data_IF_886627987192
#
_entry.id   IF_886627987192
#
_cell.length_a   1.000
_cell.length_b   1.000
_cell.length_c   1.000
_cell.angle_alpha   90.00
_cell.angle_beta   90.00
_cell.angle_gamma   90.00
#
_symmetry.space_group_name_H-M   'P 1'
#
loop_
_entity.id
_entity.type
_entity.pdbx_description
1 polymer ?
#
# COMPACT_ATOMS: atom_id res chain seq x y z
N UNK A 1 -20.04 29.65 -5.07
CA UNK A 1 -19.64 28.90 -6.17
C UNK A 1 -18.04 28.39 -5.87
N UNK A 2 -18.68 27.00 -5.72
CA UNK A 2 -17.28 26.19 -5.82
C UNK A 2 -16.69 25.47 -6.65
N UNK A 3 -15.39 25.90 -6.68
CA UNK A 3 -14.38 26.12 -7.98
C UNK A 3 -14.39 24.75 -8.54
N UNK A 4 -14.55 24.22 -10.04
CA UNK A 4 -14.82 23.72 -10.64
C UNK A 4 -13.67 22.41 -10.80
N UNK A 5 -12.12 23.30 -10.69
CA UNK A 5 -11.20 22.47 -10.49
C UNK A 5 -10.48 21.26 -9.22
N UNK A 6 -11.53 22.05 -8.05
CA UNK A 6 -11.49 21.04 -6.77
C UNK A 6 -12.28 19.89 -6.77
N UNK A 7 -13.55 19.88 -7.33
CA UNK A 7 -14.45 18.79 -7.22
C UNK A 7 -13.80 17.60 -8.94
N UNK A 8 -13.28 17.79 -9.52
CA UNK A 8 -12.59 16.98 -10.44
C UNK A 8 -11.46 16.44 -9.34
N UNK A 9 -10.27 17.02 -9.01
CA UNK A 9 -9.53 16.22 -7.90
C UNK A 9 -10.45 15.56 -7.03
N UNK A 10 -11.13 15.72 -6.22
CA UNK A 10 -12.10 14.83 -5.14
C UNK A 10 -12.05 13.99 -5.62
N UNK A 11 -12.61 13.82 -7.16
CA UNK A 11 -13.59 12.55 -7.48
C UNK A 11 -12.36 11.76 -8.28
N UNK A 12 -11.29 12.44 -8.98
CA UNK A 12 -10.41 11.69 -9.10
C UNK A 12 -9.23 10.60 -8.03
N UNK A 13 -9.02 11.29 -7.09
CA UNK A 13 -8.91 10.52 -5.28
C UNK A 13 -9.92 9.74 -5.09
N UNK A 14 -10.95 10.06 -5.90
CA UNK A 14 -12.42 9.02 -5.01
C UNK A 14 -12.08 7.65 -5.89
N UNK A 15 -12.07 7.47 -7.37
CA UNK A 15 -11.61 6.67 -8.26
C UNK A 15 -10.45 5.62 -7.94
N UNK A 16 -9.37 6.55 -7.73
CA UNK A 16 -8.13 5.75 -7.63
C UNK A 16 -7.99 4.80 -6.23
N UNK A 17 -8.68 5.29 -5.43
CA UNK A 17 -8.98 4.35 -4.16
C UNK A 17 -9.67 3.49 -4.11
N UNK A 18 -10.90 3.28 -4.80
CA UNK A 18 -11.92 2.31 -5.30
C UNK A 18 -11.19 1.42 -6.08
N UNK A 19 -10.37 1.78 -6.83
CA UNK A 19 -9.51 0.80 -7.89
C UNK A 19 -8.50 0.15 -7.10
N UNK A 20 -7.86 0.49 -6.43
CA UNK A 20 -6.82 -0.13 -5.47
C UNK A 20 -7.34 -1.27 -4.38
N UNK A 21 -8.80 -0.36 -4.04
CA UNK A 21 -9.62 -1.65 -2.88
C UNK A 21 -9.96 -2.58 -3.87
N UNK A 22 -10.74 -2.55 -5.03
CA UNK A 22 -11.11 -3.40 -6.01
C UNK A 22 -9.87 -4.05 -6.73
N UNK A 23 -8.80 -3.87 -6.23
CA UNK A 23 -7.28 -4.22 -6.72
C UNK A 23 -7.18 -6.08 -5.62
N UNK A 24 -7.24 -5.19 -4.48
CA UNK A 24 -6.45 -5.86 -3.52
C UNK A 24 -7.52 -7.11 -3.21
N UNK A 25 -8.84 -6.78 -2.95
CA UNK A 25 -9.76 -7.73 -3.39
C UNK A 25 -9.82 -8.74 -3.67
N UNK A 26 -9.56 -8.27 -5.97
CA UNK A 26 -9.17 -9.19 -6.68
C UNK A 26 -8.22 -9.95 -6.10
N UNK A 27 -7.19 -9.47 -5.79
CA UNK A 27 -5.72 -10.05 -5.46
C UNK A 27 -6.21 -11.09 -4.05
N UNK A 28 -6.60 -10.71 -2.78
CA UNK A 28 -6.83 -11.99 -1.96
C UNK A 28 -7.77 -12.73 -2.88
N UNK A 29 -8.62 -13.11 -3.31
CA UNK A 29 -9.71 -14.23 -4.17
C UNK A 29 -8.78 -14.66 -4.99
N UNK A 30 -7.58 -13.89 -5.87
CA UNK A 30 -7.38 -15.13 -6.97
C UNK A 30 -6.31 -16.15 -6.60
N UNK A 31 -5.71 -15.23 -5.16
CA UNK A 31 -4.22 -16.37 -4.48
C UNK A 31 -4.93 -17.26 -3.73
N UNK A 32 -6.35 -17.18 -3.25
CA UNK A 32 -7.30 -18.11 -2.50
C UNK A 32 -8.01 -19.38 -4.04
N UNK A 33 -8.47 -18.81 -5.17
CA UNK A 33 -8.49 -19.46 -6.05
C UNK A 33 -7.64 -21.01 -6.73
N UNK A 34 -5.87 -20.11 -6.59
CA UNK A 34 -5.31 -21.28 -7.23
C UNK A 34 -4.46 -22.21 -6.45
N UNK A 35 -5.88 -22.44 -5.24
CA UNK A 35 -5.45 -23.32 -4.23
C UNK A 35 -4.41 -22.67 -3.17
N UNK A 36 -3.73 -21.84 -3.20
CA UNK A 36 -2.85 -21.20 -1.60
C UNK A 36 -4.03 -20.92 -0.62
N UNK A 37 -4.56 -21.93 -0.14
CA UNK A 37 -5.65 -21.77 1.19
C UNK A 37 -5.02 -21.24 2.37
N UNK A 38 -3.45 -21.92 2.56
CA UNK A 38 -2.69 -21.61 3.58
C UNK A 38 -2.01 -19.85 3.43
N UNK A 39 -2.25 -19.31 2.68
CA UNK A 39 -1.89 -17.78 2.37
C UNK A 39 -2.03 -16.95 3.58
N UNK A 40 -1.53 -16.20 4.13
CA UNK A 40 -2.24 -15.35 5.27
C UNK A 40 -2.14 -13.88 4.48
N UNK A 41 -3.16 -12.90 4.85
CA UNK A 41 -2.53 -11.62 4.56
C UNK A 41 -2.65 -10.74 5.56
N UNK A 42 -1.72 -9.48 5.15
CA UNK A 42 -1.90 -8.49 6.68
C UNK A 42 -1.90 -6.83 5.95
N UNK A 43 -2.49 -6.09 6.39
CA UNK A 43 -2.84 -4.94 6.04
C UNK A 43 -1.41 -3.45 6.46
N UNK A 44 -0.98 -2.88 5.83
CA UNK A 44 -0.22 -1.83 6.23
C UNK A 44 -0.89 -0.48 5.87
N UNK A 45 -1.10 0.32 6.75
CA UNK A 45 -1.51 2.01 6.47
C UNK A 45 0.04 2.53 5.97
N UNK A 46 -0.35 3.76 4.87
CA UNK A 46 1.09 4.49 4.74
C UNK A 46 0.35 5.72 5.19
N UNK A 47 0.75 6.39 6.22
CA UNK A 47 0.42 7.58 6.37
C UNK A 47 1.62 8.45 6.45
N UNK A 48 1.75 9.48 7.61
CA UNK A 48 2.74 10.30 7.52
C UNK A 48 4.03 8.89 8.23
N UNK A 49 3.48 7.85 8.90
CA UNK A 49 4.62 6.78 9.43
C UNK A 49 3.80 5.24 8.45
N UNK A 50 4.08 4.07 8.49
CA UNK A 50 3.83 3.22 7.93
C UNK A 50 2.90 2.76 9.80
N UNK A 51 1.87 2.14 9.27
CA UNK A 51 1.03 1.31 10.41
C UNK A 51 0.40 0.45 10.02
N UNK A 52 1.39 -0.84 11.42
CA UNK A 52 0.07 -2.06 10.84
C UNK A 52 -1.13 -2.35 11.66
N UNK A 53 -2.18 -2.02 10.60
CA UNK A 53 -3.89 -1.83 10.44
C UNK A 53 -4.07 -3.35 10.85
N UNK A 54 -4.00 -4.44 9.59
CA UNK A 54 -4.11 -5.41 10.16
C UNK A 54 -3.62 -6.91 10.26
N UNK A 55 -3.06 -7.56 11.20
CA UNK A 55 -1.96 -8.92 11.59
C UNK A 55 -2.70 -9.67 10.24
N UNK A 56 -1.87 -10.79 10.73
CA UNK A 56 -1.56 -11.72 9.47
C UNK A 56 -2.94 -12.66 9.97
N UNK A 57 -3.74 -12.96 8.69
CA UNK A 57 -4.78 -13.63 8.77
C UNK A 57 -4.98 -14.43 7.47
N UNK A 58 -5.80 -15.87 7.26
CA UNK A 58 -5.93 -16.56 6.38
C UNK A 58 -7.99 -16.12 5.83
N UNK A 59 -8.12 -15.76 6.67
CA UNK A 59 -9.49 -15.16 6.07
C UNK A 59 -9.38 -13.96 5.44
N UNK A 60 -9.92 -14.49 4.28
CA UNK A 60 -10.63 -13.07 3.08
C UNK A 60 -11.38 -12.56 3.18
N UNK A 61 -12.71 -13.25 3.99
CA UNK A 61 -13.72 -12.38 4.84
C UNK A 61 -13.20 -11.30 5.75
N UNK A 62 -12.03 -11.31 6.39
CA UNK A 62 -11.68 -10.16 7.23
C UNK A 62 -11.16 -9.31 6.53
N UNK A 63 -9.80 -9.62 5.68
CA UNK A 63 -8.98 -8.74 5.01
C UNK A 63 -10.21 -7.91 4.07
N UNK A 64 -11.14 -8.40 3.20
CA UNK A 64 -11.85 -8.10 2.37
C UNK A 64 -12.82 -6.34 3.31
N UNK A 65 -13.33 -6.59 4.52
CA UNK A 65 -14.30 -6.34 5.59
C UNK A 65 -12.81 -4.60 5.79
N UNK A 66 -11.73 -5.13 6.08
CA UNK A 66 -10.81 -4.37 6.62
C UNK A 66 -10.59 -3.18 5.27
N UNK A 67 -10.67 -3.77 4.26
CA UNK A 67 -10.40 -3.20 2.69
C UNK A 67 -11.52 -2.08 2.83
N UNK A 68 -12.59 -2.35 3.01
CA UNK A 68 -14.19 -1.83 2.74
C UNK A 68 -14.26 -0.65 3.32
N UNK A 69 -13.60 -0.79 4.79
CA UNK A 69 -13.65 0.27 5.66
C UNK A 69 -12.81 1.22 5.26
N UNK A 70 -11.19 1.49 4.70
CA UNK A 70 -10.55 2.29 4.51
C UNK A 70 -11.49 3.46 4.07
N UNK A 71 -12.14 3.99 4.86
CA UNK A 71 -12.92 5.76 4.34
C UNK A 71 -12.09 6.72 5.13
N UNK A 72 -12.87 8.06 4.22
CA UNK A 72 -12.34 9.42 4.09
C UNK A 72 -11.91 9.76 5.40
N UNK A 73 -13.02 9.44 6.24
CA UNK A 73 -12.64 9.95 7.98
C UNK A 73 -11.44 9.60 8.70
N UNK A 74 -10.70 8.46 8.19
CA UNK A 74 -10.07 7.72 8.72
C UNK A 74 -8.37 8.71 8.52
N UNK A 75 -8.37 8.96 7.09
CA UNK A 75 -7.23 9.36 6.64
C UNK A 75 -6.94 10.63 6.12
N UNK A 76 -6.30 11.92 7.30
CA UNK A 76 -5.69 12.80 6.91
C UNK A 76 -4.99 12.73 5.37
N UNK A 77 -5.41 14.29 5.17
CA UNK A 77 -4.35 14.28 3.45
C UNK A 77 -2.77 14.55 4.10
N UNK A 78 -1.92 13.00 3.90
CA UNK A 78 -0.53 13.15 4.60
C UNK A 78 0.45 13.58 3.29
N UNK A 79 0.97 14.63 3.47
CA UNK A 79 1.95 15.50 2.61
C UNK A 79 3.14 14.62 2.01
N UNK A 80 3.79 14.04 2.96
CA UNK A 80 5.31 13.26 3.11
C UNK A 80 4.88 12.17 3.77
N UNK A 81 5.67 11.06 3.53
CA UNK A 81 5.83 9.86 3.89
C UNK A 81 7.45 9.17 4.68
N UNK A 82 7.31 8.70 5.75
CA UNK A 82 8.12 8.09 6.36
C UNK A 82 8.98 6.78 5.90
N UNK A 83 9.54 6.43 4.82
CA UNK A 83 10.08 5.34 4.21
C UNK A 83 10.64 3.67 5.26
N UNK A 84 11.56 5.20 5.93
CA UNK A 84 12.36 4.64 7.38
C UNK A 84 11.31 3.68 8.30
N UNK A 85 10.06 4.20 8.77
CA UNK A 85 9.04 3.54 9.49
C UNK A 85 8.52 2.19 8.36
N UNK A 86 8.35 2.25 6.92
CA UNK A 86 7.85 0.92 6.43
C UNK A 86 8.79 -0.06 6.58
N UNK A 87 10.25 -0.13 6.57
CA UNK A 87 11.03 -0.85 7.14
C UNK A 87 11.27 -1.29 8.25
N UNK A 88 11.12 -0.31 9.22
CA UNK A 88 11.36 -0.95 10.96
C UNK A 88 9.70 -1.84 11.18
N UNK A 89 8.62 -1.15 10.67
CA UNK A 89 7.12 -1.77 11.02
C UNK A 89 7.59 -3.24 10.31
N UNK A 90 7.97 -3.08 9.27
CA UNK A 90 7.97 -4.30 8.09
C UNK A 90 8.83 -5.36 9.40
N UNK A 91 10.27 -5.13 9.55
CA UNK A 91 11.40 -5.80 10.16
C UNK A 91 10.55 -6.49 11.76
N UNK A 92 9.80 -5.22 12.18
CA UNK A 92 8.84 -5.75 13.68
C UNK A 92 8.21 -6.49 13.34
N UNK A 93 7.31 -6.92 12.32
CA UNK A 93 6.24 -7.79 12.42
C UNK A 93 6.42 -8.76 11.35
N UNK A 94 7.31 -9.23 10.61
CA UNK A 94 7.83 -10.03 9.81
C UNK A 94 8.89 -10.97 10.07
N UNK A 95 8.64 -12.37 11.16
CA UNK A 95 9.05 -13.39 11.04
C UNK A 95 10.36 -13.83 10.08
N UNK A 96 11.49 -12.59 9.63
CA UNK A 96 12.26 -13.33 8.29
C UNK A 96 13.36 -14.23 8.47
N UNK A 97 13.32 -14.39 9.82
CA UNK A 97 14.39 -15.32 10.25
C UNK A 97 13.82 -16.70 10.45
N UNK A 98 12.25 -16.90 9.88
CA UNK A 98 11.86 -18.09 9.74
C UNK A 98 11.94 -18.34 8.28
N UNK A 99 12.59 -19.62 7.72
CA UNK A 99 12.70 -19.77 6.60
C UNK A 99 11.29 -20.49 5.77
N UNK A 100 10.62 -20.77 6.75
CA UNK A 100 9.49 -21.77 6.15
C UNK A 100 8.51 -20.65 5.57
N UNK A 101 8.43 -19.69 5.98
CA UNK A 101 7.70 -18.67 5.41
C UNK A 101 8.55 -17.43 4.12
N UNK A 102 7.41 -17.79 3.20
CA UNK A 102 8.17 -16.67 2.08
C UNK A 102 6.87 -14.95 2.33
N UNK A 103 7.29 -14.30 2.47
CA UNK A 103 7.10 -12.85 2.20
C UNK A 103 6.63 -11.97 1.09
N UNK A 104 5.79 -11.08 0.82
CA UNK A 104 5.39 -10.07 -0.52
C UNK A 104 5.01 -9.24 0.47
N UNK A 105 5.97 -7.90 -0.11
CA UNK A 105 4.82 -6.61 0.35
C UNK A 105 4.73 -6.47 -1.18
N UNK A 106 3.45 -5.52 -1.01
CA UNK A 106 2.86 -4.67 -2.04
C UNK A 106 2.75 -3.76 -1.73
N UNK A 107 3.71 -2.71 -1.68
CA UNK A 107 3.69 -1.36 -2.01
C UNK A 107 2.75 -0.25 -3.09
N UNK A 108 1.47 -0.03 -2.86
CA UNK A 108 0.79 1.21 -3.68
C UNK A 108 0.69 2.60 -2.57
N UNK A 109 1.67 3.16 -3.96
CA UNK A 109 2.29 4.72 -3.52
C UNK A 109 1.33 5.64 -4.41
N UNK A 110 0.70 6.55 -3.96
CA UNK A 110 -0.03 7.41 -5.16
C UNK A 110 0.18 9.16 -4.80
N UNK A 111 1.28 9.12 -3.56
CA UNK A 111 1.60 10.42 -3.23
C UNK A 111 2.79 11.03 -4.60
N UNK A 112 2.40 12.30 -5.10
CA UNK A 112 3.10 13.07 -5.92
C UNK A 112 4.37 13.42 -4.83
N UNK A 113 4.62 13.20 -3.60
CA UNK A 113 5.75 13.68 -2.68
C UNK A 113 6.79 12.50 -2.79
N UNK A 114 7.92 12.32 -3.31
CA UNK A 114 8.69 11.74 -3.15
C UNK A 114 9.05 10.77 -1.29
N UNK A 115 8.56 10.06 -1.15
CA UNK A 115 8.91 9.19 0.18
C UNK A 115 10.60 9.57 0.91
N UNK A 116 11.12 9.77 1.64
CA UNK A 116 11.86 10.35 2.56
C UNK A 116 12.76 9.31 2.61
N UNK A 117 14.05 9.50 2.52
CA UNK A 117 15.54 8.22 1.98
C UNK A 117 15.35 7.68 3.48
N UNK A 118 15.45 6.28 3.90
CA UNK A 118 15.82 5.39 5.19
C UNK A 118 17.00 6.17 5.31
N UNK A 119 17.08 6.05 6.36
CA UNK A 119 18.53 6.31 7.09
C UNK A 119 19.68 5.59 7.65
N UNK A 120 18.75 4.03 7.78
CA UNK A 120 19.43 2.74 8.51
C UNK A 120 19.58 1.87 7.00
N UNK A 121 20.12 1.16 7.35
CA UNK A 121 20.07 -0.16 6.51
C UNK A 121 19.40 -0.88 6.48
N UNK A 122 17.77 -0.76 7.41
CA UNK A 122 16.81 -2.31 7.78
C UNK A 122 16.28 -2.37 6.50
N UNK A 123 15.42 -1.77 5.08
CA UNK A 123 15.03 -2.13 4.22
C UNK A 123 16.38 -3.26 3.07
N UNK A 124 17.20 -2.51 3.77
CA UNK A 124 18.58 -3.16 2.10
C UNK A 124 18.97 -4.50 2.88
N UNK A 125 18.90 -4.91 4.29
CA UNK A 125 19.05 -5.85 4.92
C UNK A 125 17.78 -6.70 4.75
N UNK A 126 16.87 -6.52 4.31
CA UNK A 126 15.40 -7.42 4.34
C UNK A 126 15.67 -7.85 2.97
N UNK A 127 16.00 -6.91 1.91
CA UNK A 127 16.08 -6.91 0.28
C UNK A 127 17.15 -8.26 -0.18
N UNK A 128 18.19 -8.25 0.98
CA UNK A 128 19.13 -9.43 0.82
C UNK A 128 18.71 -11.54 1.31
N UNK A 129 17.28 -10.77 2.05
CA UNK A 129 17.20 -12.23 2.05
C UNK A 129 16.22 -12.98 1.35
N UNK A 130 15.96 -14.21 0.59
CA UNK A 130 15.92 -14.95 -0.15
C UNK A 130 14.01 -15.49 0.08
N UNK A 131 13.78 -15.27 1.26
CA UNK A 131 12.14 -15.08 1.85
C UNK A 131 11.48 -14.00 2.06
N UNK A 132 12.01 -12.87 1.29
CA UNK A 132 11.11 -11.60 1.13
C UNK A 132 11.30 -11.39 -0.03
N UNK A 133 10.62 -10.73 -0.84
CA UNK A 133 10.42 -9.41 -1.98
C UNK A 133 9.08 -8.01 -1.50
N UNK A 134 10.24 -6.97 -2.43
CA UNK A 134 8.76 -5.89 -1.84
C UNK A 134 8.72 -5.16 -3.70
N UNK A 135 7.13 -5.53 -3.93
CA UNK A 135 7.13 -5.35 -4.93
C UNK A 135 6.37 -3.53 -4.59
N UNK A 136 6.31 -2.97 -5.64
CA UNK A 136 5.95 -1.27 -5.60
C UNK A 136 5.37 -0.59 -6.57
N UNK A 137 4.18 -0.92 -6.82
CA UNK A 137 3.04 -0.10 -7.11
C UNK A 137 3.45 1.52 -7.29
N UNK A 138 3.40 2.32 -8.19
CA UNK A 138 3.56 4.06 -8.01
C UNK A 138 2.38 4.29 -8.80
N UNK A 139 1.60 4.91 -8.29
CA UNK A 139 0.48 5.67 -9.02
C UNK A 139 0.25 7.47 -8.98
N UNK A 140 0.84 7.85 -10.73
CA UNK A 140 1.06 9.13 -10.88
C UNK A 140 -0.54 9.67 -11.58
N UNK A 141 -0.86 10.60 -11.38
CA UNK A 141 -1.63 11.17 -12.09
C UNK A 141 -0.64 11.76 -13.67
N UNK A 142 -1.21 11.49 -14.35
CA UNK A 142 -0.32 10.88 -15.62
C UNK A 142 0.31 12.65 -16.12
N UNK A 143 1.52 12.27 -16.82
CA UNK A 143 1.83 13.46 -17.33
C UNK A 143 0.93 14.74 -18.06
N UNK A 144 1.14 15.69 -17.00
CA UNK A 144 0.32 16.54 -17.62
C UNK A 144 0.30 17.14 -18.72
N UNK A 145 0.31 16.78 -20.19
CA UNK A 145 0.47 17.31 -21.04
C UNK A 145 0.73 18.74 -21.21
N UNK A 146 1.79 19.04 -21.10
CA UNK A 146 2.21 20.30 -21.28
C UNK A 146 2.39 21.27 -22.45
N UNK A 147 1.47 20.67 -23.52
CA UNK A 147 0.88 21.17 -24.76
C UNK A 147 0.34 21.17 -25.31
N UNK A 148 -0.40 22.31 -24.65
CA UNK A 148 -1.70 23.20 -25.14
C UNK A 148 -0.55 24.63 -25.53
N UNK A 149 -1.12 24.90 -26.91
CA UNK A 149 -0.85 25.74 -27.57
C UNK A 149 -1.56 26.91 -26.87
N UNK A 150 -0.29 28.36 -26.44
CA UNK A 150 -0.92 29.29 -26.31
C UNK A 150 -1.90 30.20 -27.55
#
# INVERSE_FOLDING_TARGET
MYNEPQVEVLKAQTYTRETVKRFLKRYVATNKMIGNDNDEYAIVLLTDVAIWHLDFTASAFIVNTEIDALSEDRLRAYADFDMQSLGDTLNTNLKLQNVDYYYQAIVIYGRSSVPTLPTNDVMKNMKQRNNFILDVIVLHDGFKNTNAPV
#
